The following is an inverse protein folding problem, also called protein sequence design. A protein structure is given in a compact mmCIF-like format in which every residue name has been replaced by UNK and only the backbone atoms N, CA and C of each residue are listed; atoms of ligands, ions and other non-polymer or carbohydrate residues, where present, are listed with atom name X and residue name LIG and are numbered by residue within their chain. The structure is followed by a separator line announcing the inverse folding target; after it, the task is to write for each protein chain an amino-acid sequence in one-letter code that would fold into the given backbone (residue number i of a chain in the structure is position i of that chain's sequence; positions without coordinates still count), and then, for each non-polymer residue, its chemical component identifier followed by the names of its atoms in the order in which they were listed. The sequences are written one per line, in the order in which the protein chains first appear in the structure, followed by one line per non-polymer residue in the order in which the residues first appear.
data_IF_036052092501
#
_entry.id   IF_036052092501
#
_cell.length_a   1.000
_cell.length_b   1.000
_cell.length_c   1.000
_cell.angle_alpha   90.00
_cell.angle_beta   90.00
_cell.angle_gamma   90.00
#
_symmetry.space_group_name_H-M   'P 1'
#
loop_
_entity.id
_entity.type
_entity.pdbx_description
1 polymer ?
#
# COMPACT_ATOMS: atom_id res chain seq x y z
N UNK A 1 14.98 38.92 -39.19
CA UNK A 1 15.75 39.96 -38.44
C UNK A 1 16.06 40.18 -37.17
N UNK A 2 15.48 39.79 -36.22
CA UNK A 2 15.92 39.37 -35.06
C UNK A 2 16.77 38.57 -34.50
N UNK A 3 16.87 37.51 -35.28
CA UNK A 3 17.95 36.36 -35.35
C UNK A 3 19.39 37.29 -35.44
N UNK A 4 19.38 38.02 -36.63
CA UNK A 4 20.69 38.95 -36.67
C UNK A 4 20.88 40.01 -35.51
N UNK A 5 19.77 39.99 -34.83
CA UNK A 5 20.65 41.02 -33.86
C UNK A 5 21.35 40.34 -32.66
N UNK A 6 21.41 38.45 -32.50
CA UNK A 6 21.48 37.67 -32.09
C UNK A 6 23.51 38.01 -32.23
N UNK A 7 23.82 38.43 -33.40
CA UNK A 7 25.10 38.02 -33.87
C UNK A 7 25.63 39.82 -33.72
N UNK A 8 24.97 40.44 -33.06
CA UNK A 8 25.45 41.82 -32.79
C UNK A 8 26.28 41.32 -31.18
N UNK A 9 27.50 42.41 -31.15
CA UNK A 9 28.47 41.94 -29.55
C UNK A 9 27.49 43.18 -28.81
N UNK A 10 26.90 43.78 -28.93
CA UNK A 10 26.49 44.70 -27.50
C UNK A 10 24.85 43.51 -27.00
N UNK A 11 25.96 43.39 -25.48
CA UNK A 11 24.76 42.85 -24.96
C UNK A 11 23.64 43.49 -24.63
N UNK A 12 23.02 44.48 -24.90
CA UNK A 12 21.95 45.02 -25.09
C UNK A 12 20.76 44.58 -25.45
N UNK A 13 21.59 44.50 -26.78
CA UNK A 13 20.79 44.41 -28.12
C UNK A 13 20.28 42.76 -28.44
N UNK A 14 21.29 42.06 -27.84
CA UNK A 14 21.59 40.34 -27.32
C UNK A 14 19.94 40.48 -26.47
N UNK A 15 19.79 40.87 -25.59
CA UNK A 15 18.78 41.21 -24.65
C UNK A 15 17.62 41.44 -24.74
N UNK A 16 17.68 42.24 -25.81
CA UNK A 16 16.45 42.83 -26.37
C UNK A 16 15.72 41.70 -27.49
N UNK A 17 16.60 41.32 -28.08
CA UNK A 17 16.25 40.28 -29.12
C UNK A 17 15.69 39.13 -28.16
N UNK A 18 16.58 38.64 -27.01
CA UNK A 18 16.02 37.35 -26.11
C UNK A 18 14.77 37.40 -25.64
N UNK A 19 13.98 39.01 -25.06
CA UNK A 19 12.90 39.43 -24.89
C UNK A 19 11.65 39.06 -25.82
N UNK A 20 11.95 39.58 -27.02
CA UNK A 20 10.82 39.45 -28.30
C UNK A 20 10.74 38.33 -28.95
N UNK A 21 12.05 36.87 -28.74
CA UNK A 21 12.28 36.06 -28.31
C UNK A 21 11.36 34.81 -27.97
N UNK A 22 10.89 35.63 -26.26
CA UNK A 22 10.66 34.95 -25.58
C UNK A 22 8.81 35.07 -26.11
N UNK A 23 8.38 36.26 -26.27
CA UNK A 23 6.48 36.31 -27.18
C UNK A 23 6.38 34.97 -28.43
N UNK A 24 7.48 35.23 -29.66
CA UNK A 24 7.00 34.74 -30.76
C UNK A 24 7.68 33.56 -31.26
N UNK A 25 8.58 32.69 -30.00
CA UNK A 25 8.97 31.50 -29.99
C UNK A 25 7.65 30.56 -30.15
N UNK A 26 6.43 30.74 -29.75
CA UNK A 26 5.24 29.78 -30.07
C UNK A 26 4.95 29.90 -31.60
N UNK A 27 5.35 31.13 -32.01
CA UNK A 27 4.75 31.45 -33.65
C UNK A 27 5.74 30.81 -34.41
N UNK A 28 7.33 31.01 -33.97
CA UNK A 28 8.52 31.31 -34.87
C UNK A 28 9.56 29.92 -34.43
N UNK A 29 9.41 28.88 -33.73
CA UNK A 29 9.92 28.03 -33.36
C UNK A 29 11.20 27.26 -34.08
N UNK A 30 10.52 27.26 -35.56
CA UNK A 30 11.39 26.52 -36.66
C UNK A 30 12.25 27.22 -36.95
N UNK A 31 12.25 28.38 -37.51
CA UNK A 31 13.20 29.80 -37.84
C UNK A 31 14.32 29.68 -36.78
N UNK A 32 13.72 29.71 -35.25
CA UNK A 32 14.45 29.86 -33.69
C UNK A 32 15.23 28.80 -34.10
N UNK A 33 15.00 27.13 -34.21
CA UNK A 33 15.45 25.78 -34.04
C UNK A 33 16.72 26.05 -35.07
N UNK A 34 17.14 26.44 -36.35
CA UNK A 34 17.73 26.44 -36.72
C UNK A 34 18.92 27.07 -36.06
N UNK A 35 18.64 27.85 -35.17
CA UNK A 35 19.88 28.91 -35.20
C UNK A 35 20.04 28.43 -33.43
N UNK A 36 19.32 27.27 -32.18
CA UNK A 36 19.36 26.87 -31.45
C UNK A 36 20.85 27.02 -30.97
N UNK A 37 22.30 26.61 -31.75
CA UNK A 37 23.68 26.79 -31.10
C UNK A 37 24.51 27.73 -31.20
N UNK A 38 23.60 29.18 -31.62
CA UNK A 38 23.75 30.27 -31.28
C UNK A 38 23.23 30.28 -29.47
N UNK A 39 22.17 30.04 -29.32
CA UNK A 39 21.33 30.71 -28.02
C UNK A 39 22.24 29.79 -27.10
N UNK A 40 22.84 28.53 -27.16
CA UNK A 40 23.33 27.81 -26.32
C UNK A 40 24.68 28.14 -26.05
N UNK A 41 25.43 29.12 -27.23
CA UNK A 41 26.11 29.72 -26.81
C UNK A 41 26.62 30.99 -26.21
N UNK A 42 25.61 31.40 -26.34
CA UNK A 42 25.03 32.60 -25.29
C UNK A 42 25.13 32.50 -23.90
N UNK A 43 24.12 30.46 -23.62
CA UNK A 43 23.93 30.32 -22.46
C UNK A 43 25.39 29.96 -21.88
N UNK A 44 26.13 29.64 -22.27
CA UNK A 44 27.36 28.47 -22.34
C UNK A 44 28.61 30.06 -21.49
N UNK A 45 28.40 30.74 -22.04
CA UNK A 45 29.11 32.07 -21.85
C UNK A 45 28.70 33.04 -20.48
N UNK A 46 30.25 32.55 -19.78
CA UNK A 46 30.60 33.02 -18.50
C UNK A 46 30.31 34.69 -17.91
N UNK A 47 30.44 35.33 -18.98
CA UNK A 47 30.12 37.13 -18.66
C UNK A 47 28.62 37.48 -18.64
N UNK A 48 27.52 36.81 -19.31
CA UNK A 48 26.56 37.17 -19.61
C UNK A 48 25.44 37.38 -18.58
N UNK A 49 24.53 38.70 -18.42
CA UNK A 49 24.04 38.70 -17.25
C UNK A 49 23.11 38.20 -17.21
N UNK A 50 22.12 37.77 -18.79
CA UNK A 50 21.04 37.44 -18.82
C UNK A 50 20.63 36.09 -19.28
N UNK A 51 21.30 34.77 -19.01
CA UNK A 51 21.66 33.80 -19.53
C UNK A 51 20.00 32.89 -19.44
N UNK A 52 19.77 33.01 -18.17
CA UNK A 52 18.90 33.05 -17.36
C UNK A 52 17.56 32.85 -18.61
N UNK A 53 17.10 33.77 -18.93
CA UNK A 53 16.31 34.13 -20.25
C UNK A 53 16.99 33.48 -21.37
N UNK A 54 18.27 33.19 -22.23
CA UNK A 54 18.19 32.57 -22.83
C UNK A 54 18.16 31.06 -22.93
N UNK A 55 18.65 30.26 -21.66
CA UNK A 55 17.68 29.06 -21.33
C UNK A 55 16.24 28.73 -21.74
N UNK A 56 15.81 30.18 -21.11
CA UNK A 56 14.14 30.13 -21.42
C UNK A 56 13.76 29.64 -22.60
N UNK A 57 14.61 30.37 -23.24
CA UNK A 57 14.50 30.44 -25.07
C UNK A 57 14.76 28.83 -25.71
N UNK A 58 15.92 28.21 -25.20
CA UNK A 58 16.70 27.35 -26.01
C UNK A 58 15.39 26.11 -25.36
N UNK A 59 15.37 26.27 -23.91
CA UNK A 59 14.43 25.50 -23.49
C UNK A 59 12.85 25.18 -23.89
N UNK A 60 12.16 26.14 -24.28
CA UNK A 60 10.56 26.44 -25.34
C UNK A 60 10.66 25.86 -26.63
N UNK A 61 12.24 26.38 -27.73
CA UNK A 61 12.57 25.46 -28.60
C UNK A 61 12.54 24.14 -28.72
N UNK A 62 13.28 23.91 -27.93
CA UNK A 62 13.74 22.29 -27.59
C UNK A 62 12.66 21.77 -27.27
N UNK A 63 11.52 21.94 -26.59
CA UNK A 63 10.30 21.40 -25.98
C UNK A 63 9.35 21.25 -27.83
N UNK A 64 9.40 22.47 -28.29
CA UNK A 64 8.59 22.20 -29.85
C UNK A 64 9.25 21.25 -31.11
N UNK A 65 10.25 21.21 -30.74
CA UNK A 65 11.37 19.87 -31.28
C UNK A 65 10.95 18.90 -31.00
N UNK A 66 10.44 18.80 -29.91
CA UNK A 66 10.08 17.25 -29.30
C UNK A 66 11.24 16.61 -28.08
N UNK A 67 12.08 17.25 -28.01
CA UNK A 67 13.49 16.87 -27.05
C UNK A 67 13.28 17.55 -26.09
N UNK A 68 12.23 16.78 -24.89
CA UNK A 68 12.35 17.22 -23.26
C UNK A 68 13.11 16.54 -22.71
N UNK A 69 14.11 15.91 -22.83
CA UNK A 69 15.16 16.10 -21.90
C UNK A 69 15.96 17.30 -21.56
N UNK A 70 16.52 17.66 -23.25
CA UNK A 70 17.29 19.18 -23.13
C UNK A 70 16.22 19.97 -22.85
N UNK A 71 15.13 19.88 -23.16
CA UNK A 71 13.86 21.28 -22.54
C UNK A 71 14.01 21.14 -21.52
N UNK A 72 14.72 20.25 -20.81
CA UNK A 72 14.59 19.76 -19.06
C UNK A 72 15.95 20.66 -18.20
N UNK A 73 17.46 19.78 -19.18
CA UNK A 73 18.58 20.75 -18.49
C UNK A 73 18.45 22.06 -18.98
N UNK A 74 17.42 22.67 -19.70
CA UNK A 74 17.97 24.12 -19.93
C UNK A 74 17.32 24.98 -19.32
N UNK A 75 15.67 24.56 -18.76
CA UNK A 75 14.29 24.58 -18.24
C UNK A 75 15.31 24.95 -16.58
N UNK A 76 16.38 23.78 -16.32
CA UNK A 76 16.93 23.98 -14.44
C UNK A 76 17.97 25.17 -15.37
N UNK A 77 18.40 25.22 -16.13
CA UNK A 77 19.12 26.37 -16.61
C UNK A 77 18.66 28.31 -16.10
N UNK A 78 17.18 28.04 -16.42
CA UNK A 78 16.69 29.01 -16.44
C UNK A 78 16.24 29.87 -14.75
N UNK A 79 15.87 29.09 -14.01
CA UNK A 79 16.28 29.51 -12.71
C UNK A 79 15.23 30.30 -12.05
N UNK A 80 15.13 31.47 -12.21
CA UNK A 80 14.56 32.53 -11.51
C UNK A 80 13.15 32.81 -12.82
N UNK A 81 13.43 32.67 -13.98
CA UNK A 81 12.44 33.35 -15.42
C UNK A 81 11.47 31.85 -15.13
N UNK A 82 12.00 30.74 -15.07
CA UNK A 82 10.82 29.53 -15.02
C UNK A 82 9.90 29.69 -14.24
N UNK A 83 8.97 30.25 -14.86
CA UNK A 83 7.62 30.35 -13.71
C UNK A 83 6.63 28.98 -13.56
N UNK A 84 6.89 28.63 -12.88
CA UNK A 84 5.53 27.57 -11.81
C UNK A 84 4.42 27.95 -12.27
N UNK A 85 4.29 29.08 -11.82
CA UNK A 85 2.57 29.89 -11.86
C UNK A 85 2.13 29.62 -12.72
N UNK A 86 2.73 29.14 -13.77
CA UNK A 86 1.59 29.67 -15.57
C UNK A 86 1.09 27.93 -15.94
N UNK A 87 0.09 27.95 -15.98
CA UNK A 87 -0.91 26.74 -16.33
C UNK A 87 -0.37 26.31 -17.64
N UNK A 88 0.23 26.69 -18.21
CA UNK A 88 0.61 26.27 -20.28
C UNK A 88 1.23 24.99 -20.40
N UNK A 89 0.33 24.08 -21.20
CA UNK A 89 1.01 22.59 -21.48
C UNK A 89 2.62 22.92 -21.68
N UNK A 90 3.56 23.75 -22.17
CA UNK A 90 4.57 23.41 -21.67
C UNK A 90 5.06 23.41 -20.48
N UNK A 91 5.10 24.39 -19.38
CA UNK A 91 5.77 23.76 -17.96
C UNK A 91 4.81 22.65 -17.77
N UNK A 92 3.51 22.14 -17.72
CA UNK A 92 3.11 20.88 -17.13
C UNK A 92 3.97 20.03 -17.43
N UNK A 93 4.38 19.98 -18.73
CA UNK A 93 4.90 18.83 -19.54
C UNK A 93 6.62 18.87 -18.96
N UNK A 94 6.76 19.86 -19.34
CA UNK A 94 8.65 19.88 -18.30
C UNK A 94 8.55 19.98 -17.06
N UNK A 95 7.23 19.99 -15.84
CA UNK A 95 7.07 19.37 -15.02
C UNK A 95 7.30 17.94 -14.44
N UNK A 96 6.02 17.43 -15.55
CA UNK A 96 6.33 16.41 -15.41
C UNK A 96 7.36 15.42 -15.49
N UNK A 97 8.42 15.70 -16.38
CA UNK A 97 9.29 15.84 -16.99
C UNK A 97 10.61 15.75 -16.10
N UNK A 98 10.55 16.55 -14.95
CA UNK A 98 11.13 16.79 -13.91
C UNK A 98 10.92 15.60 -12.71
N UNK A 99 9.86 15.60 -12.41
CA UNK A 99 9.21 14.87 -11.71
C UNK A 99 9.92 13.24 -11.55
N UNK A 100 9.80 12.81 -13.11
CA UNK A 100 10.57 11.68 -13.62
C UNK A 100 11.85 11.40 -13.88
N UNK A 101 12.52 12.77 -14.00
CA UNK A 101 14.13 12.27 -13.63
C UNK A 101 14.25 12.49 -12.21
N UNK A 102 13.85 13.31 -11.19
CA UNK A 102 13.73 13.02 -9.76
C UNK A 102 13.46 11.58 -9.31
N UNK A 103 12.86 11.41 -9.72
CA UNK A 103 12.47 9.82 -9.05
C UNK A 103 13.45 8.71 -9.63
N UNK A 104 13.60 8.72 -11.03
CA UNK A 104 14.69 8.40 -11.24
C UNK A 104 16.26 8.27 -10.65
N UNK A 105 16.59 9.93 -10.30
CA UNK A 105 17.73 9.86 -9.84
C UNK A 105 17.97 9.49 -7.90
N UNK A 106 16.81 9.50 -7.44
CA UNK A 106 16.40 9.21 -5.79
C UNK A 106 16.82 7.91 -6.19
N UNK A 107 16.14 6.87 -7.30
CA UNK A 107 15.94 5.64 -7.30
C UNK A 107 17.28 4.72 -7.16
N UNK A 108 18.45 5.68 -8.45
CA UNK A 108 19.54 5.24 -8.57
C UNK A 108 20.19 5.72 -6.82
N UNK A 109 20.36 6.72 -6.31
CA UNK A 109 20.79 7.37 -5.04
C UNK A 109 20.54 6.59 -3.90
N UNK A 110 19.43 5.31 -3.92
CA UNK A 110 18.87 4.73 -2.93
C UNK A 110 19.51 3.16 -3.08
N UNK A 111 19.88 2.91 -4.29
CA UNK A 111 20.97 1.73 -4.77
C UNK A 111 22.41 2.13 -4.35
N UNK A 112 22.98 3.61 -5.01
CA UNK A 112 24.54 3.81 -5.13
C UNK A 112 24.27 4.67 -4.57
N UNK A 113 25.06 5.06 -3.00
CA UNK A 113 25.07 6.44 -2.24
C UNK A 113 25.38 7.63 -2.76
N UNK A 114 26.82 7.14 -3.81
CA UNK A 114 27.39 8.24 -4.73
C UNK A 114 26.66 9.03 -5.49
N UNK A 115 25.60 8.54 -5.71
CA UNK A 115 24.76 9.48 -7.42
C UNK A 115 24.56 11.02 -6.57
N UNK A 116 24.99 12.02 -7.14
CA UNK A 116 24.87 13.36 -6.48
C UNK A 116 23.51 13.87 -7.34
N UNK A 117 22.71 14.75 -6.88
CA UNK A 117 21.38 14.86 -7.24
C UNK A 117 21.61 16.68 -7.25
N UNK A 118 21.46 16.98 -8.12
CA UNK A 118 21.90 18.62 -8.71
C UNK A 118 20.51 19.42 -8.02
N UNK A 119 21.38 20.29 -7.28
CA UNK A 119 20.29 21.23 -5.90
C UNK A 119 18.87 21.89 -6.70
N UNK A 120 19.76 22.26 -7.77
CA UNK A 120 18.44 22.97 -8.70
C UNK A 120 16.79 22.51 -8.76
N UNK A 121 17.40 20.94 -9.51
CA UNK A 121 16.07 20.21 -9.47
C UNK A 121 15.53 19.85 -8.00
N UNK A 122 16.03 19.51 -6.91
CA UNK A 122 15.34 19.76 -5.30
C UNK A 122 14.70 20.67 -5.27
N UNK A 123 15.21 22.00 -5.45
CA UNK A 123 14.61 23.63 -5.30
C UNK A 123 13.23 23.20 -5.83
N UNK A 124 13.77 22.95 -6.96
CA UNK A 124 12.61 23.10 -7.97
C UNK A 124 11.03 22.11 -7.61
N UNK A 125 11.35 20.85 -7.19
CA UNK A 125 10.46 20.29 -6.44
C UNK A 125 9.95 20.64 -5.30
N UNK A 126 10.96 20.97 -4.42
CA UNK A 126 10.60 21.90 -3.51
C UNK A 126 9.46 22.95 -3.79
N UNK A 127 9.61 23.75 -4.10
CA UNK A 127 8.88 25.19 -4.64
C UNK A 127 7.21 24.13 -5.37
N UNK A 128 7.38 23.16 -5.96
CA UNK A 128 6.23 22.26 -6.81
C UNK A 128 5.23 22.00 -5.75
N UNK A 129 6.36 20.85 -5.25
CA UNK A 129 5.29 20.41 -3.58
C UNK A 129 4.49 21.90 -2.41
N UNK A 130 5.36 22.61 -2.10
CA UNK A 130 4.84 24.13 -1.59
C UNK A 130 3.66 24.37 -2.43
N UNK A 131 3.48 24.72 -3.61
CA UNK A 131 2.50 24.75 -4.52
C UNK A 131 0.87 23.31 -3.94
N UNK A 132 1.49 22.81 -4.00
CA UNK A 132 0.63 21.40 -4.32
C UNK A 132 0.34 21.22 -2.41
N UNK A 133 0.65 21.02 -1.88
CA UNK A 133 0.44 21.46 -0.42
C UNK A 133 -0.67 22.09 -0.14
N UNK A 134 -0.28 23.50 -0.87
CA UNK A 134 -1.40 24.92 -0.32
C UNK A 134 -2.61 24.65 -1.01
N UNK A 135 -2.71 24.04 -1.97
CA UNK A 135 -3.57 23.96 -3.60
C UNK A 135 -4.65 22.64 -2.31
N UNK A 136 -3.88 21.77 -1.25
CA UNK A 136 -4.75 20.71 -0.77
C UNK A 136 -4.67 19.53 -1.41
N UNK A 137 -3.61 19.33 -2.29
CA UNK A 137 -3.41 18.42 -3.49
C UNK A 137 -2.75 17.40 -2.44
N UNK A 138 -2.75 16.61 -1.24
CA UNK A 138 -1.98 15.97 -0.32
C UNK A 138 -1.66 14.50 -0.91
N UNK A 139 -2.71 13.67 -1.46
CA UNK A 139 -2.35 12.33 -2.56
C UNK A 139 -1.55 12.55 -3.16
N UNK A 140 -1.52 13.54 -4.48
CA UNK A 140 -0.52 13.88 -5.02
C UNK A 140 1.22 13.56 -4.73
N UNK A 141 0.96 14.89 -4.15
CA UNK A 141 2.81 14.84 -3.64
C UNK A 141 3.43 13.64 -2.80
N UNK A 142 1.95 12.93 -1.89
CA UNK A 142 2.46 11.82 -1.10
C UNK A 142 3.00 10.62 -2.31
N UNK A 143 1.97 10.51 -3.51
CA UNK A 143 2.41 9.67 -4.32
C UNK A 143 3.71 9.87 -5.04
N UNK A 144 4.22 10.69 -5.41
CA UNK A 144 5.26 11.40 -5.73
C UNK A 144 6.34 11.26 -5.08
N UNK A 145 6.52 11.89 -3.56
CA UNK A 145 7.42 11.28 -2.68
C UNK A 145 7.38 9.48 -2.30
N UNK A 146 6.65 8.72 -2.29
CA UNK A 146 6.72 7.35 -2.27
C UNK A 146 7.49 6.95 -3.29
N UNK A 147 7.15 7.40 -4.41
CA UNK A 147 7.79 6.59 -5.83
C UNK A 147 9.08 7.42 -6.05
N UNK A 148 9.65 8.82 -4.89
CA UNK A 148 11.29 9.64 -4.96
C UNK A 148 11.53 8.72 -3.46
N UNK A 149 11.58 7.45 -2.95
CA UNK A 149 11.74 6.64 -1.84
C UNK A 149 12.41 8.13 -1.03
N UNK A 150 11.47 8.75 -0.38
CA UNK A 150 11.69 10.45 0.04
C UNK A 150 11.05 10.37 2.05
N UNK A 151 11.91 9.85 2.73
CA UNK A 151 11.04 9.69 3.83
C UNK A 151 11.11 10.83 4.93
N UNK A 152 11.70 11.76 4.82
CA UNK A 152 11.43 12.95 5.44
C UNK A 152 10.27 13.64 4.79
N UNK A 153 10.10 13.54 4.14
CA UNK A 153 9.08 14.32 3.05
C UNK A 153 7.58 13.54 4.06
N UNK A 154 7.67 12.66 3.78
CA UNK A 154 6.75 12.02 3.96
C UNK A 154 6.03 12.08 5.43
N UNK A 155 6.87 12.01 6.46
CA UNK A 155 7.07 12.69 7.60
C UNK A 155 6.53 14.02 8.26
N UNK A 156 6.92 15.48 7.54
CA UNK A 156 6.43 16.42 7.00
C UNK A 156 5.43 16.39 6.59
N UNK A 157 4.79 15.74 5.88
CA UNK A 157 3.42 15.87 5.62
C UNK A 157 2.35 15.20 6.17
N UNK A 158 2.76 14.06 6.92
CA UNK A 158 1.67 13.26 8.23
C UNK A 158 2.05 14.52 9.52
N UNK A 159 2.92 15.42 9.46
CA UNK A 159 2.97 15.46 10.95
C UNK A 159 2.08 16.92 11.13
N UNK A 160 1.79 17.55 9.13
CA UNK A 160 1.30 18.77 9.00
C UNK A 160 -0.31 18.41 9.12
N UNK A 161 -0.79 17.04 8.54
CA UNK A 161 -2.40 16.84 8.46
C UNK A 161 -2.33 15.35 9.51
N UNK A 162 -3.38 16.14 9.81
CA UNK A 162 -4.16 15.36 11.17
C UNK A 162 -5.30 14.44 10.88
N UNK A 163 -5.59 14.53 9.37
CA UNK A 163 -6.86 13.82 8.89
C UNK A 163 -6.23 12.11 8.82
N UNK A 164 -7.26 11.82 9.48
CA UNK A 164 -7.07 10.12 9.44
C UNK A 164 -6.62 9.51 8.12
N UNK A 165 -7.76 9.71 7.13
CA UNK A 165 -7.77 9.11 5.83
C UNK A 165 -6.86 9.04 5.00
N UNK A 166 -5.26 10.26 5.39
CA UNK A 166 -4.48 10.35 4.56
C UNK A 166 -3.96 9.42 4.43
N UNK A 167 -3.56 8.63 6.00
CA UNK A 167 -2.97 7.42 6.85
C UNK A 167 -3.88 5.89 6.35
N UNK A 168 -4.75 5.92 6.32
CA UNK A 168 -5.33 4.69 5.65
C UNK A 168 -4.71 4.58 3.83
N UNK A 169 -4.93 6.22 3.31
CA UNK A 169 -4.47 5.81 1.67
C UNK A 169 -3.14 5.91 1.96
N UNK A 170 -1.95 5.86 2.56
CA UNK A 170 -0.41 5.24 2.79
C UNK A 170 -0.15 4.53 2.84
N UNK A 171 -1.13 3.73 4.13
CA UNK A 171 -1.35 1.92 4.33
C UNK A 171 -1.58 1.40 3.51
N UNK A 172 -2.77 1.61 2.53
CA UNK A 172 -3.01 1.28 0.85
C UNK A 172 -2.13 1.04 0.09
N UNK A 173 -1.93 2.23 -0.18
CA UNK A 173 -0.61 2.48 -1.62
C UNK A 173 0.86 1.56 -0.76
N UNK A 174 0.93 1.67 0.34
CA UNK A 174 2.51 1.04 1.44
C UNK A 174 2.47 -0.88 0.84
N UNK A 175 1.17 -0.95 1.43
CA UNK A 175 0.87 -3.13 1.35
C UNK A 175 1.10 -2.96 0.04
N UNK A 176 0.32 -2.16 -1.39
CA UNK A 176 0.14 -2.80 -2.40
C UNK A 176 0.95 -2.24 -4.32
N UNK A 177 1.80 -0.97 -3.59
CA UNK A 177 2.48 -0.65 -4.90
C UNK A 177 3.58 -0.44 -4.28
N UNK A 178 3.89 -0.75 -2.48
CA UNK A 178 5.60 -0.32 -2.65
C UNK A 178 6.01 -2.09 -3.25
N UNK A 179 6.93 -1.99 -4.25
CA UNK A 179 7.89 -3.33 -4.16
C UNK A 179 9.14 -3.27 -3.56
N UNK A 180 9.55 -2.77 -3.13
CA UNK A 180 10.88 -2.64 -1.81
C UNK A 180 10.66 -3.25 -0.76
N UNK A 181 10.70 -3.76 -0.51
CA UNK A 181 10.83 -4.73 1.43
C UNK A 181 11.06 -3.61 2.36
N UNK A 182 12.50 -3.10 2.00
CA UNK A 182 13.48 -2.28 2.85
C UNK A 182 12.47 -0.82 3.00
N UNK A 183 12.26 -0.68 2.11
CA UNK A 183 11.16 0.87 1.93
C UNK A 183 10.29 0.91 2.93
N UNK A 184 9.23 0.11 1.98
CA UNK A 184 8.17 -0.74 2.96
C UNK A 184 7.91 -0.68 4.52
N UNK A 185 8.40 -1.62 4.64
CA UNK A 185 9.38 -2.08 6.21
C UNK A 185 9.37 -0.70 6.75
N UNK A 186 10.20 0.46 6.22
CA UNK A 186 10.50 1.72 7.13
C UNK A 186 9.39 2.72 6.99
N UNK A 187 8.48 2.77 5.84
CA UNK A 187 7.11 4.01 5.72
C UNK A 187 6.27 3.05 6.97
N UNK A 188 6.37 1.57 7.23
CA UNK A 188 5.25 1.39 7.82
C UNK A 188 5.63 1.04 9.49
N UNK A 189 6.67 1.36 9.47
CA UNK A 189 7.10 1.91 10.89
C UNK A 189 7.28 3.20 11.25
N UNK A 190 7.31 4.28 10.23
CA UNK A 190 6.76 5.71 10.16
C UNK A 190 5.24 5.58 10.90
N UNK A 191 4.55 5.11 9.80
CA UNK A 191 3.10 4.99 9.99
C UNK A 191 2.50 4.43 11.66
N UNK A 192 3.45 3.33 11.72
CA UNK A 192 3.65 2.89 13.43
C UNK A 192 3.29 3.76 14.06
N UNK A 193 4.33 4.40 14.25
CA UNK A 193 4.94 5.73 15.47
C UNK A 193 3.62 6.87 15.60
N UNK A 194 3.52 6.90 13.98
CA UNK A 194 1.92 8.23 14.06
C UNK A 194 0.59 7.26 14.52
N UNK A 195 0.29 6.13 14.11
CA UNK A 195 -0.47 5.90 14.69
C UNK A 195 -0.61 5.67 16.68
N UNK A 196 0.49 5.02 16.93
CA UNK A 196 0.72 4.98 18.38
C UNK A 196 0.50 6.25 18.90
N UNK A 197 1.40 7.69 18.48
CA UNK A 197 1.05 8.82 19.04
C UNK A 197 -0.50 9.72 19.04
N UNK A 198 -1.32 9.27 18.78
CA UNK A 198 -2.58 9.37 18.40
C UNK A 198 -3.26 9.14 20.05
N UNK A 199 -4.25 10.36 20.26
CA UNK A 199 -5.27 10.21 21.47
C UNK A 199 -6.28 8.64 21.31
N UNK A 200 -6.69 8.56 20.32
CA UNK A 200 -7.29 7.39 19.66
C UNK A 200 -6.75 6.98 18.61
N UNK A 201 -5.70 5.67 18.99
CA UNK A 201 -5.06 4.91 18.20
C UNK A 201 -6.32 3.91 17.02
N UNK A 202 -6.23 4.07 15.50
CA UNK A 202 -7.17 3.46 14.96
C UNK A 202 -6.52 1.76 15.08
N UNK A 203 -6.90 0.77 16.16
CA UNK A 203 -6.20 -0.12 16.41
C UNK A 203 -5.89 -0.94 14.86
N UNK A 204 -6.57 -0.97 14.08
CA UNK A 204 -7.25 -2.00 13.28
C UNK A 204 -6.39 -1.61 11.88
N UNK A 205 -5.79 -0.41 11.74
CA UNK A 205 -5.17 0.08 10.48
C UNK A 205 -3.78 -0.12 11.27
N UNK A 206 -3.29 -0.29 12.35
CA UNK A 206 -2.14 -0.51 13.27
C UNK A 206 -1.66 -2.20 13.28
N UNK A 207 -2.76 -3.01 13.29
CA UNK A 207 -2.92 -4.05 13.23
C UNK A 207 -2.21 -4.98 12.07
N UNK A 208 -2.60 -4.31 10.64
CA UNK A 208 -2.29 -4.31 9.54
C UNK A 208 -0.75 -3.86 9.33
N UNK A 209 -0.42 -2.69 9.42
CA UNK A 209 1.23 -2.52 9.93
C UNK A 209 2.09 -3.15 10.33
N UNK A 210 1.51 -3.87 11.55
CA UNK A 210 2.64 -4.52 12.50
C UNK A 210 2.80 -6.30 12.08
N UNK A 211 1.11 -6.77 11.28
CA UNK A 211 1.35 -7.43 10.73
C UNK A 211 2.03 -7.84 8.95
N UNK A 212 2.08 -6.78 8.39
CA UNK A 212 3.30 -6.16 7.17
C UNK A 212 4.59 -6.27 7.78
N UNK A 213 4.73 -5.59 8.65
CA UNK A 213 6.14 -5.59 9.27
C UNK A 213 6.81 -7.28 10.05
N UNK A 214 5.67 -7.63 10.32
CA UNK A 214 6.48 -9.06 10.87
C UNK A 214 6.54 -9.23 12.12
N UNK A 215 6.58 -8.22 13.01
CA UNK A 215 7.15 -7.42 14.20
C UNK A 215 5.58 -8.25 15.69
N UNK A 216 6.54 -9.72 15.50
CA UNK A 216 5.27 -10.32 16.78
C UNK A 216 5.72 -9.47 17.62
N UNK A 217 6.67 -8.64 18.66
CA UNK A 217 6.90 -8.06 19.97
C UNK A 217 5.83 -6.66 20.08
N UNK A 218 5.75 -5.96 19.27
CA UNK A 218 4.96 -4.99 19.14
C UNK A 218 3.48 -5.16 19.01
N UNK A 219 3.03 -6.09 18.43
CA UNK A 219 1.80 -6.61 18.77
C UNK A 219 1.33 -6.96 19.93
N UNK A 220 2.40 -8.16 20.90
CA UNK A 220 2.12 -8.62 22.33
C UNK A 220 2.23 -7.71 22.99
N UNK A 221 3.08 -6.58 22.87
CA UNK A 221 3.26 -4.91 23.82
C UNK A 221 1.87 -3.94 23.52
N UNK A 222 0.79 -4.46 22.63
CA UNK A 222 -0.32 -3.39 22.20
C UNK A 222 -0.93 -4.49 23.22
N UNK A 223 -1.30 -5.25 22.79
CA UNK A 223 -2.23 -6.26 23.46
C UNK A 223 -1.87 -6.18 25.05
N UNK A 224 -0.72 -6.41 25.45
CA UNK A 224 0.00 -6.23 26.85
C UNK A 224 -0.77 -4.51 27.42
N UNK A 225 -0.49 -3.95 27.20
CA UNK A 225 -1.17 -2.33 27.27
C UNK A 225 -2.27 -2.10 27.44
N UNK A 226 -3.20 -3.15 26.65
CA UNK A 226 -4.43 -3.25 26.75
C UNK A 226 -5.25 -3.49 27.70
N UNK A 227 -4.42 -4.89 27.86
CA UNK A 227 -5.08 -5.92 28.99
C UNK A 227 -4.32 -5.45 30.70
N UNK A 228 -3.59 -4.63 30.57
CA UNK A 228 -2.87 -3.72 31.94
C UNK A 228 -4.03 -2.60 32.37
N UNK A 229 -4.77 -1.98 31.20
CA UNK A 229 -5.38 -0.84 31.38
C UNK A 229 -6.74 -1.18 32.33
N UNK A 230 -7.14 -2.22 32.50
CA UNK A 230 -8.14 -3.03 32.98
C UNK A 230 -9.40 -2.49 32.85
N UNK A 231 -9.97 -1.39 31.83
CA UNK A 231 -10.80 -0.84 31.70
C UNK A 231 -11.63 -2.27 31.01
N UNK A 232 -13.61 -2.04 31.00
CA UNK A 232 -14.05 -2.74 30.29
C UNK A 232 -13.98 -2.28 28.46
N UNK A 233 -13.75 -1.75 28.16
CA UNK A 233 -13.75 -0.68 26.89
C UNK A 233 -12.43 -1.12 26.24
N UNK A 234 -11.34 -1.24 27.15
CA UNK A 234 -9.55 -1.37 26.40
C UNK A 234 -9.88 -3.29 26.53
N UNK A 235 -10.44 -3.63 26.80
CA UNK A 235 -10.62 -5.28 27.15
C UNK A 235 -11.19 -5.57 25.73
N UNK A 236 -12.21 -4.80 25.41
CA UNK A 236 -13.30 -5.40 23.88
C UNK A 236 -12.61 -4.51 23.33
N UNK A 237 -11.39 -4.21 23.50
CA UNK A 237 -10.61 -3.75 22.02
C UNK A 237 -9.10 -4.76 21.94
N UNK A 238 -9.25 -5.24 23.09
CA UNK A 238 -7.82 -5.93 22.74
C UNK A 238 -8.92 -7.33 22.18
N UNK A 239 -9.79 -7.52 22.71
CA UNK A 239 -10.37 -9.00 21.55
C UNK A 239 -10.67 -8.61 20.34
N UNK A 240 -10.91 -7.70 20.03
CA UNK A 240 -11.44 -7.28 18.78
C UNK A 240 -10.31 -7.30 18.10
N UNK A 241 -8.93 -6.53 18.27
CA UNK A 241 -7.59 -6.94 17.85
C UNK A 241 -7.13 -8.05 17.98
N UNK A 242 -7.20 -9.50 18.58
CA UNK A 242 -6.94 -10.46 18.97
C UNK A 242 -7.69 -11.78 17.70
N UNK A 243 -9.14 -10.80 17.53
CA UNK A 243 -10.26 -11.81 16.51
C UNK A 243 -9.63 -10.84 14.80
N UNK A 244 -9.12 -9.84 14.61
CA UNK A 244 -8.29 -9.55 13.80
C UNK A 244 -6.70 -9.90 12.84
N UNK A 245 -6.03 -10.01 14.45
CA UNK A 245 -4.92 -10.57 14.30
C UNK A 245 -5.08 -12.12 13.54
N UNK A 246 -6.06 -12.59 14.26
CA UNK A 246 -6.01 -14.06 14.13
C UNK A 246 -6.91 -14.01 12.25
N UNK A 247 -7.63 -13.35 12.08
CA UNK A 247 -7.94 -13.13 10.60
C UNK A 247 -7.36 -12.98 9.65
N UNK A 248 -5.86 -11.79 10.08
CA UNK A 248 -4.60 -10.89 9.08
C UNK A 248 -3.59 -11.88 9.18
N UNK A 249 -2.63 -12.19 10.23
CA UNK A 249 -1.63 -13.32 10.11
C UNK A 249 -1.70 -14.28 9.90
N UNK A 250 -0.16 -14.51 9.73
CA UNK A 250 -0.11 -16.13 9.82
C UNK A 250 0.05 -16.91 10.71
N UNK A 251 0.07 -18.42 11.08
CA UNK A 251 -0.08 -19.32 12.13
C UNK A 251 1.06 -19.01 13.05
N UNK A 252 2.45 -19.04 11.88
CA UNK A 252 3.63 -19.14 12.85
C UNK A 252 3.42 -17.43 13.40
N UNK A 253 3.56 -16.49 12.74
CA UNK A 253 3.40 -15.37 13.42
C UNK A 253 2.57 -15.43 14.55
N UNK A 254 1.32 -15.59 14.88
CA UNK A 254 0.47 -15.79 15.74
C UNK A 254 1.04 -16.50 16.94
N UNK A 255 1.66 -17.59 16.96
CA UNK A 255 2.40 -18.62 18.03
C UNK A 255 3.54 -17.84 18.48
N UNK A 256 4.40 -17.05 17.26
CA UNK A 256 5.32 -16.12 18.13
C UNK A 256 4.55 -14.76 18.78
N UNK A 257 3.09 -14.02 18.51
CA UNK A 257 3.10 -13.48 19.19
C UNK A 257 2.74 -13.90 20.65
N UNK A 258 2.03 -14.90 20.72
CA UNK A 258 1.40 -15.68 22.09
C UNK A 258 2.47 -16.00 23.02
N UNK A 259 3.61 -16.41 22.30
CA UNK A 259 4.78 -16.70 23.21
C UNK A 259 5.59 -15.56 23.74
N UNK A 260 5.96 -14.22 22.94
CA UNK A 260 6.08 -12.71 23.58
C UNK A 260 5.10 -12.22 24.40
N UNK A 261 3.80 -12.78 24.16
CA UNK A 261 2.66 -12.27 25.19
C UNK A 261 3.06 -12.63 26.65
N UNK A 262 3.38 -13.98 26.81
CA UNK A 262 3.73 -14.97 28.06
C UNK A 262 4.61 -14.39 28.48
N UNK A 263 6.08 -14.27 27.96
CA UNK A 263 7.20 -14.14 28.08
C UNK A 263 6.74 -12.46 28.81
N UNK A 264 6.55 -11.59 28.01
CA UNK A 264 6.28 -9.79 28.72
C UNK A 264 5.41 -9.69 30.13
N UNK A 265 4.06 -10.67 30.34
CA UNK A 265 3.29 -11.20 31.11
C UNK A 265 3.83 -11.27 32.28
N UNK A 266 4.74 -12.61 32.26
CA UNK A 266 6.03 -13.03 33.39
C UNK A 266 6.69 -11.98 33.83
N UNK A 267 7.41 -11.31 32.79
CA UNK A 267 8.13 -10.15 33.53
C UNK A 267 7.69 -9.29 34.34
N UNK A 268 6.09 -8.69 33.65
CA UNK A 268 5.43 -7.69 34.61
C UNK A 268 5.05 -8.32 35.60
N UNK A 269 4.98 -9.61 36.25
CA UNK A 269 4.47 -10.50 37.27
C UNK A 269 5.32 -10.30 38.46
N UNK A 270 6.67 -9.44 38.31
CA UNK A 270 7.43 -9.34 39.64
C UNK A 270 6.90 -7.82 40.53
N UNK A 271 6.37 -7.42 40.12
CA UNK A 271 5.65 -6.35 41.24
C UNK A 271 4.36 -5.98 41.74
N UNK A 272 3.14 -7.16 41.62
CA UNK A 272 1.80 -6.73 42.22
C UNK A 272 0.64 -7.84 42.33
N UNK A 273 0.07 -8.17 43.14
CA UNK A 273 -0.82 -8.69 44.07
C UNK A 273 -1.73 -10.24 43.36
N UNK A 274 -1.86 -11.00 44.71
CA UNK A 274 -2.38 -12.12 44.66
C UNK A 274 -3.74 -12.14 44.19
N UNK A 275 -4.81 -11.61 44.06
CA UNK A 275 -6.18 -11.39 44.18
C UNK A 275 -6.75 -11.27 42.80
N UNK A 276 -6.09 -10.10 41.86
CA UNK A 276 -6.12 -9.83 40.19
C UNK A 276 -5.70 -11.34 39.64
N UNK A 277 -5.24 -11.83 39.68
CA UNK A 277 -4.38 -12.77 38.92
C UNK A 277 -4.83 -13.78 38.44
N UNK A 278 -5.88 -14.46 39.00
CA UNK A 278 -7.37 -15.45 38.20
C UNK A 278 -7.88 -14.95 36.87
N UNK A 279 -8.43 -13.28 37.33
CA UNK A 279 -9.19 -12.68 35.89
C UNK A 279 -8.19 -12.09 34.92
N UNK A 280 -6.95 -11.78 35.12
CA UNK A 280 -5.77 -11.85 34.26
C UNK A 280 -5.74 -12.89 33.44
N UNK A 281 -5.47 -13.82 34.12
CA UNK A 281 -5.09 -15.64 33.80
C UNK A 281 -6.03 -15.96 32.69
N UNK A 282 -7.24 -15.85 33.06
CA UNK A 282 -8.50 -16.05 32.22
C UNK A 282 -8.96 -15.03 31.43
N UNK A 283 -8.17 -13.70 31.30
CA UNK A 283 -8.71 -13.10 30.22
C UNK A 283 -7.49 -13.95 28.91
N UNK A 284 -5.96 -13.67 29.58
CA UNK A 284 -4.84 -13.94 28.68
C UNK A 284 -4.86 -15.60 28.19
N UNK A 285 -5.68 -16.18 28.53
CA UNK A 285 -6.42 -17.38 28.22
C UNK A 285 -7.44 -17.45 26.93
N UNK A 286 -7.84 -16.38 27.10
CA UNK A 286 -9.47 -16.50 25.87
C UNK A 286 -8.59 -15.91 25.19
N UNK A 287 -7.80 -14.89 25.24
CA UNK A 287 -6.91 -14.09 24.13
C UNK A 287 -6.15 -15.28 23.18
N UNK A 288 -5.87 -16.25 23.86
CA UNK A 288 -5.15 -17.22 23.34
C UNK A 288 -5.72 -18.03 22.74
N UNK A 289 -7.15 -18.65 23.15
CA UNK A 289 -8.02 -19.14 22.37
C UNK A 289 -8.62 -18.32 21.14
N UNK A 290 -8.93 -17.10 21.20
CA UNK A 290 -8.70 -16.26 19.70
C UNK A 290 -7.96 -16.20 19.08
N UNK A 291 -6.43 -16.00 19.54
CA UNK A 291 -4.98 -16.10 18.44
C UNK A 291 -5.36 -17.65 18.18
N UNK A 292 -4.98 -18.30 19.07
CA UNK A 292 -5.32 -20.09 18.40
C UNK A 292 -6.36 -20.23 17.67
N UNK A 293 -7.72 -19.34 17.22
CA UNK A 293 -8.57 -19.65 16.24
C UNK A 293 -9.30 -20.31 16.49
N UNK A 294 -9.68 -21.09 17.97
CA UNK A 294 -10.77 -22.21 18.57
C UNK A 294 -11.57 -21.60 18.21
N UNK A 295 -12.07 -20.56 19.14
CA UNK A 295 -13.35 -19.54 19.20
C UNK A 295 -13.79 -18.83 17.95
N UNK A 296 -12.98 -18.38 17.12
CA UNK A 296 -13.54 -18.22 15.41
C UNK A 296 -14.09 -19.33 15.26
N UNK A 297 -13.71 -20.43 15.35
CA UNK A 297 -14.16 -22.06 14.71
C UNK A 297 -15.38 -22.11 15.13
N UNK A 298 -15.41 -22.05 16.67
CA UNK A 298 -16.56 -22.02 17.37
C UNK A 298 -17.59 -21.80 16.54
N UNK A 299 -17.77 -19.99 16.90
CA UNK A 299 -18.78 -19.12 16.53
C UNK A 299 -18.92 -19.50 14.93
N UNK A 300 -17.95 -19.87 14.09
CA UNK A 300 -18.34 -20.09 12.39
C UNK A 300 -18.94 -21.53 12.42
N UNK A 301 -19.15 -22.74 13.17
CA UNK A 301 -19.55 -23.38 13.40
C UNK A 301 -20.95 -23.87 13.76
N UNK A 302 -21.03 -22.45 14.86
CA UNK A 302 -22.45 -22.50 15.24
C UNK A 302 -23.67 -22.03 14.50
N UNK A 303 -22.74 -20.98 13.94
CA UNK A 303 -23.21 -19.60 12.80
C UNK A 303 -23.58 -20.78 11.43
N UNK A 304 -23.21 -21.81 10.95
CA UNK A 304 -23.05 -22.39 9.74
C UNK A 304 -24.51 -23.85 10.16
N UNK A 305 -24.39 -24.17 11.68
CA UNK A 305 -25.37 -25.36 11.67
C UNK A 305 -26.57 -24.66 11.73
N UNK A 306 -27.06 -23.08 12.48
CA UNK A 306 -27.99 -22.69 12.84
C UNK A 306 -28.86 -22.11 11.63
N UNK A 307 -27.51 -21.83 10.68
CA UNK A 307 -28.31 -21.30 9.42
C UNK A 307 -28.04 -21.79 7.90
N UNK A 308 -27.98 -23.13 8.53
CA UNK A 308 -28.18 -24.04 7.42
C UNK A 308 -29.60 -24.04 6.13
N UNK A 309 -29.60 -23.40 5.17
CA UNK A 309 -30.39 -23.34 4.23
C UNK A 309 -30.26 -24.24 2.93
N UNK A 310 -29.35 -25.46 3.28
CA UNK A 310 -29.19 -26.33 2.15
C UNK A 310 -30.88 -26.88 1.76
N UNK A 311 -30.84 -26.80 -0.10
CA UNK A 311 -32.40 -27.25 -0.02
C UNK A 311 -31.98 -28.83 -0.64
N UNK A 312 -32.42 -30.24 0.13
CA UNK A 312 -32.31 -31.35 0.18
C UNK A 312 -32.87 -31.57 -0.74
N UNK A 313 -34.26 -31.36 -1.74
CA UNK A 313 -34.68 -31.74 -3.03
C UNK A 313 -33.85 -31.43 -4.12
N UNK A 314 -32.52 -30.46 -4.20
CA UNK A 314 -32.09 -30.23 -5.31
C UNK A 314 -31.15 -31.03 -5.58
N UNK A 315 -30.54 -32.19 -4.17
CA UNK A 315 -29.60 -33.41 -4.31
C UNK A 315 -30.32 -34.33 -4.48
N UNK A 316 -31.38 -34.60 -3.86
CA UNK A 316 -32.99 -35.85 -4.34
C UNK A 316 -32.77 -36.27 -5.69
N UNK A 317 -33.07 -34.82 -6.02
CA UNK A 317 -33.66 -35.01 -8.00
C UNK A 317 -32.27 -34.79 -8.59
N UNK A 318 -30.99 -34.44 -8.52
CA UNK A 318 -29.75 -34.94 -9.06
C UNK A 318 -29.04 -35.96 -8.73
N UNK A 319 -29.37 -36.78 -7.22
CA UNK A 319 -29.48 -37.66 -7.26
C UNK A 319 -29.91 -39.03 -8.31
N UNK A 320 -31.64 -38.83 -8.17
CA UNK A 320 -32.18 -39.90 -8.80
C UNK A 320 -32.07 -39.36 -10.55
N UNK A 321 -31.53 -38.65 -10.93
CA UNK A 321 -31.38 -38.23 -12.11
C UNK A 321 -30.33 -39.17 -12.96
N UNK A 322 -29.16 -39.30 -11.89
CA UNK A 322 -27.65 -39.82 -12.49
C UNK A 322 -27.98 -41.49 -12.39
N UNK A 323 -26.90 -42.77 -12.65
CA UNK A 323 -27.24 -43.94 -12.51
C UNK A 323 -25.76 -44.24 -11.78
N UNK A 324 -26.73 -44.60 -10.33
CA UNK A 324 -25.55 -44.81 -8.93
C UNK A 324 -24.56 -45.62 -9.32
N UNK A 325 -24.70 -46.33 -10.57
CA UNK A 325 -23.24 -47.56 -10.40
C UNK A 325 -22.65 -46.89 -11.02
N UNK A 326 -22.46 -45.37 -11.94
CA UNK A 326 -21.00 -44.88 -12.53
C UNK A 326 -20.39 -44.25 -11.22
N UNK A 327 -19.60 -44.45 -10.74
CA UNK A 327 -18.65 -43.66 -9.92
C UNK A 327 -18.35 -42.38 -9.92
N UNK A 328 -18.28 -42.13 -11.37
CA UNK A 328 -17.77 -40.25 -11.23
C UNK A 328 -19.08 -40.03 -10.96
N UNK A 329 -20.29 -39.98 -11.01
CA UNK A 329 -22.02 -39.43 -10.75
C UNK A 329 -22.14 -39.86 -9.14
N UNK A 330 -21.66 -41.03 -8.96
CA UNK A 330 -21.13 -40.94 -7.21
C UNK A 330 -20.63 -39.44 -6.19
N UNK A 331 -19.48 -39.21 -6.90
CA UNK A 331 -18.29 -38.41 -6.70
C UNK A 331 -19.36 -37.39 -6.82
N UNK A 332 -19.67 -36.74 -8.12
CA UNK A 332 -20.40 -35.45 -8.16
C UNK A 332 -21.45 -35.30 -7.35
N UNK A 333 -22.31 -36.13 -6.90
CA UNK A 333 -23.25 -35.75 -5.77
C UNK A 333 -22.51 -35.80 -4.63
N UNK A 334 -21.71 -36.27 -4.43
CA UNK A 334 -21.20 -36.49 -3.03
C UNK A 334 -20.47 -35.57 -2.45
N UNK A 335 -19.67 -34.56 -3.76
CA UNK A 335 -19.02 -33.21 -3.51
C UNK A 335 -20.49 -32.27 -3.45
N UNK A 336 -21.38 -32.45 -4.09
CA UNK A 336 -22.32 -31.35 -4.34
C UNK A 336 -22.92 -31.67 -2.80
N UNK A 337 -22.98 -32.33 -2.09
CA UNK A 337 -23.86 -32.79 -0.51
C UNK A 337 -22.36 -31.72 0.23
N UNK A 338 -21.39 -32.13 0.23
CA UNK A 338 -19.89 -31.84 0.70
C UNK A 338 -19.69 -30.17 0.52
N UNK A 339 -20.27 -29.35 -0.75
CA UNK A 339 -19.95 -28.57 -0.61
C UNK A 339 -21.31 -27.41 0.15
N UNK A 340 -22.25 -28.35 -0.07
CA UNK A 340 -24.18 -27.76 0.41
C UNK A 340 -24.06 -27.71 1.73
N UNK A 341 -23.34 -28.95 2.75
CA UNK A 341 -23.59 -28.70 3.99
C UNK A 341 -21.86 -28.49 4.90
N UNK A 342 -21.12 -28.04 3.73
CA UNK A 342 -19.77 -27.68 4.49
C UNK A 342 -19.88 -26.88 5.74
N UNK A 343 -18.84 -27.53 6.65
CA UNK A 343 -19.21 -26.56 8.00
C UNK A 343 -20.51 -26.89 9.21
N UNK A 344 -21.92 -27.45 8.23
CA UNK A 344 -23.13 -27.23 9.45
C UNK A 344 -22.98 -28.78 10.06
N UNK A 345 -22.18 -29.64 9.83
CA UNK A 345 -22.21 -31.11 10.46
C UNK A 345 -23.44 -31.70 10.46
N UNK A 346 -24.25 -31.10 9.41
CA UNK A 346 -25.29 -32.19 9.00
C UNK A 346 -25.24 -33.09 8.17
N UNK A 347 -25.65 -34.15 8.75
CA UNK A 347 -25.25 -35.80 7.50
C UNK A 347 -26.77 -36.25 7.18
N UNK A 348 -27.71 -35.36 7.01
CA UNK A 348 -29.21 -35.87 6.93
C UNK A 348 -29.82 -35.88 5.65
N UNK A 349 -28.72 -36.25 4.75
CA UNK A 349 -28.53 -36.86 3.29
C UNK A 349 -28.54 -37.98 3.13
N UNK A 350 -27.16 -38.13 4.21
CA UNK A 350 -26.54 -39.53 3.44
C UNK A 350 -27.38 -40.44 4.21
N UNK A 351 -27.95 -40.15 5.22
CA UNK A 351 -28.54 -41.03 6.78
C UNK A 351 -30.14 -41.46 5.94
N UNK A 352 -30.57 -40.52 4.85
CA UNK A 352 -31.64 -41.01 4.23
C UNK A 352 -31.62 -41.72 2.87
N UNK A 353 -30.07 -41.61 2.58
CA UNK A 353 -29.99 -42.15 1.26
C UNK A 353 -28.50 -43.60 1.14
N UNK A 354 -28.72 -44.33 2.52
CA UNK A 354 -27.68 -45.05 2.81
C UNK A 354 -27.57 -46.27 1.66
N UNK A 355 -29.00 -47.04 1.43
CA UNK A 355 -28.76 -47.56 0.14
C UNK A 355 -27.93 -47.44 -1.43
N UNK A 356 -27.97 -45.87 -1.52
CA UNK A 356 -27.30 -45.52 -2.73
C UNK A 356 -25.85 -45.33 -2.05
N UNK A 357 -25.71 -44.78 -0.97
CA UNK A 357 -23.52 -44.65 -0.16
C UNK A 357 -23.45 -46.33 -0.75
N UNK A 358 -24.29 -47.16 -0.21
CA UNK A 358 -23.68 -48.91 -0.24
C UNK A 358 -23.29 -49.21 -1.68
N UNK A 359 -23.71 -48.21 -2.92
CA UNK A 359 -23.37 -48.99 -4.03
C UNK A 359 -22.28 -48.46 -4.61
N UNK A 360 -20.96 -47.40 -3.68
CA UNK A 360 -20.01 -47.03 -4.11
C UNK A 360 -18.93 -48.19 -3.67
N UNK A 361 -18.00 -48.40 -5.01
CA UNK A 361 -16.87 -49.20 -5.23
C UNK A 361 -15.59 -48.48 -5.07
N UNK A 362 -14.61 -48.79 -4.20
CA UNK A 362 -13.36 -49.32 -4.01
C UNK A 362 -12.61 -47.49 -3.82
N UNK A 363 -12.31 -47.16 -5.21
CA UNK A 363 -11.50 -45.58 -4.56
C UNK A 363 -12.01 -44.62 -4.32
N UNK A 364 -13.48 -44.51 -4.13
CA UNK A 364 -14.49 -43.50 -3.33
C UNK A 364 -15.27 -43.48 -2.29
N UNK A 365 -14.79 -44.80 -1.99
CA UNK A 365 -14.85 -44.52 -0.30
C UNK A 365 -14.06 -44.31 0.25
N UNK A 366 -12.90 -44.23 0.06
CA UNK A 366 -11.80 -42.40 0.49
C UNK A 366 -12.84 -41.49 0.49
N UNK A 367 -13.58 -41.17 -1.02
CA UNK A 367 -13.78 -39.81 -0.94
C UNK A 367 -15.06 -39.49 -0.33
N UNK A 368 -15.79 -40.38 0.31
CA UNK A 368 -16.32 -40.73 1.31
C UNK A 368 -16.03 -40.24 2.46
N UNK A 369 -15.25 -40.99 2.74
CA UNK A 369 -14.14 -40.61 4.53
C UNK A 369 -13.49 -39.21 4.12
N UNK A 370 -13.00 -38.50 2.80
CA UNK A 370 -12.51 -37.37 2.77
C UNK A 370 -13.56 -36.51 2.96
N UNK A 371 -15.04 -36.86 2.91
CA UNK A 371 -16.45 -36.33 3.23
C UNK A 371 -16.38 -35.84 4.68
N UNK A 372 -16.01 -37.40 5.48
CA UNK A 372 -15.96 -36.81 6.97
C UNK A 372 -14.59 -36.45 7.16
N UNK A 373 -13.68 -36.49 6.93
CA UNK A 373 -12.13 -35.57 7.15
C UNK A 373 -12.93 -33.94 6.44
N UNK A 374 -13.91 -33.76 6.15
CA UNK A 374 -14.29 -32.59 5.39
C UNK A 374 -15.02 -31.68 6.42
N UNK A 375 -15.71 -32.74 7.66
CA UNK A 375 -16.44 -32.43 8.59
C UNK A 375 -15.11 -31.59 9.79
N UNK A 376 -14.06 -31.91 9.65
CA UNK A 376 -12.87 -31.08 10.77
C UNK A 376 -12.07 -30.82 10.06
N UNK A 377 -11.21 -30.69 8.27
CA UNK A 377 -10.96 -30.29 7.96
C UNK A 377 -10.85 -28.98 7.02
N UNK A 378 -12.06 -28.78 6.54
CA UNK A 378 -12.99 -27.50 6.04
C UNK A 378 -12.95 -26.57 6.72
N UNK A 379 -12.90 -26.82 8.45
CA UNK A 379 -13.35 -25.85 9.42
C UNK A 379 -11.34 -25.08 9.42
N UNK A 380 -10.52 -25.96 9.11
CA UNK A 380 -9.20 -25.28 9.01
C UNK A 380 -8.54 -24.69 7.92
N UNK A 381 -9.16 -25.56 6.48
CA UNK A 381 -8.94 -25.05 5.35
C UNK A 381 -9.22 -23.68 4.53
N UNK A 382 -10.74 -23.34 5.20
CA UNK A 382 -11.33 -21.90 4.67
C UNK A 382 -10.98 -20.86 5.47
N UNK A 383 -9.96 -20.89 6.01
CA UNK A 383 -8.54 -20.29 6.89
C UNK A 383 -7.42 -19.86 5.60
N UNK A 384 -7.44 -20.79 4.32
CA UNK A 384 -6.66 -20.99 3.60
C UNK A 384 -6.90 -20.28 2.18
N UNK A 385 -8.58 -20.09 1.90
CA UNK A 385 -8.95 -19.55 0.85
C UNK A 385 -9.90 -18.57 0.67
N UNK A 386 -10.17 -17.57 1.85
CA UNK A 386 -10.31 -15.97 2.17
C UNK A 386 -9.25 -15.75 2.62
#
# INVERSE_FOLDING_TARGET
GILSLLDEKETSLQIHALKNLKELVDQFWHEIADEISKIETLYEDETFPQRQLAALVASKVYYHLGEYTESATFALGAGEWFDLSSSSEYVETIISKFIDTYIEKNFQKYEDPNVEIDPRLIIVVEKMFKKYLENKQWKQVLGITLEARRLDIIEDIMNKNEDGSLKNYLLDVGISLIQNLDFRNKVLSLLLNLFLKEKQPDYFSVIKCVVHLGDSHIAAKILQNLTLKNDEKSLLIAYQIAFDLNSYATQEFLQKVSQNLEQLLAESKNEQNTANMDLENLIISRIKSILGGEESVKLYMKFLSQNNRADNQILVKTKDSLDARNSIFHCAVTFSVGFMNAGTTSDKFFRQNLDWLSKAINVFVVTIILYSNLRFSITISIKHCL
#
